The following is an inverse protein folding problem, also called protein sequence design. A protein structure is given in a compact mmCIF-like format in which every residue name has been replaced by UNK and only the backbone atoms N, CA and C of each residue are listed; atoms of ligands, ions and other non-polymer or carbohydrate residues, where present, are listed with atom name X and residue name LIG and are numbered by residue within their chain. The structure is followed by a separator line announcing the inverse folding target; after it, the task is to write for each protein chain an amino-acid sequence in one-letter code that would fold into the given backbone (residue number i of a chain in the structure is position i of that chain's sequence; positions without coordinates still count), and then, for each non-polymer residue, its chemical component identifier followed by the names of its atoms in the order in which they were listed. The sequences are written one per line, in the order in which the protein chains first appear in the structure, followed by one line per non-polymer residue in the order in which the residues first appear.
data_IF_232628652715
#
_entry.id   IF_232628652715
#
_cell.length_a   1.000
_cell.length_b   1.000
_cell.length_c   1.000
_cell.angle_alpha   90.00
_cell.angle_beta   90.00
_cell.angle_gamma   90.00
#
_symmetry.space_group_name_H-M   'P 1'
#
loop_
_entity.id
_entity.type
_entity.pdbx_description
1 polymer ?
#
# COMPACT_ATOMS: atom_id res chain seq x y z
N UNK A 1 10.89 34.61 -1.08
CA UNK A 1 11.23 35.16 -2.19
C UNK A 1 12.39 33.66 -2.64
N UNK A 2 13.48 33.94 -2.20
CA UNK A 2 14.48 32.69 -2.43
C UNK A 2 14.30 31.46 -2.86
N UNK A 3 13.29 30.86 -1.35
CA UNK A 3 12.70 29.65 -1.44
C UNK A 3 11.88 29.32 -2.66
N UNK A 4 10.78 30.44 -3.15
CA UNK A 4 10.28 30.11 -4.46
C UNK A 4 10.80 29.64 -5.48
N UNK A 5 12.10 30.74 -6.12
CA UNK A 5 13.00 30.89 -7.05
C UNK A 5 13.59 29.73 -6.86
N UNK A 6 14.36 28.97 -6.07
CA UNK A 6 14.89 27.84 -5.78
C UNK A 6 13.78 26.87 -6.04
N UNK A 7 12.74 26.39 -5.69
CA UNK A 7 11.95 25.33 -6.46
C UNK A 7 11.44 25.89 -8.05
N UNK A 8 11.20 26.80 -8.36
CA UNK A 8 10.75 27.20 -9.62
C UNK A 8 11.92 27.22 -10.40
N UNK A 9 13.37 26.98 -10.48
CA UNK A 9 14.70 26.77 -11.01
C UNK A 9 14.44 24.84 -10.80
N UNK A 10 14.35 24.36 -10.13
CA UNK A 10 14.63 23.10 -9.48
C UNK A 10 13.23 22.48 -10.62
N UNK A 11 12.16 23.20 -10.68
CA UNK A 11 10.89 22.78 -11.62
C UNK A 11 11.11 22.77 -13.17
N UNK A 12 12.07 23.77 -13.88
CA UNK A 12 12.25 23.82 -15.16
C UNK A 12 13.73 22.73 -15.22
N UNK A 13 14.64 22.66 -14.53
CA UNK A 13 15.91 21.60 -14.35
C UNK A 13 15.42 20.50 -14.57
N UNK A 14 14.18 20.02 -13.75
CA UNK A 14 13.12 18.61 -14.14
C UNK A 14 12.28 18.89 -15.50
N UNK A 15 12.15 19.68 -15.87
CA UNK A 15 11.57 19.68 -17.21
C UNK A 15 12.43 18.86 -18.33
N UNK A 16 12.39 17.60 -17.99
CA UNK A 16 13.19 16.76 -18.88
C UNK A 16 12.77 15.45 -19.38
N UNK A 17 12.56 14.96 -20.88
CA UNK A 17 11.45 13.91 -21.50
C UNK A 17 13.14 12.58 -20.82
N UNK A 18 14.22 12.85 -21.24
CA UNK A 18 15.16 11.87 -20.89
C UNK A 18 16.39 12.22 -20.02
N UNK A 19 16.52 11.20 -18.89
CA UNK A 19 17.85 11.09 -17.94
C UNK A 19 18.85 10.63 -19.01
N UNK A 20 20.17 11.13 -18.37
CA UNK A 20 21.12 10.53 -18.58
C UNK A 20 21.93 9.86 -17.97
N UNK A 21 22.36 8.39 -19.13
CA UNK A 21 23.18 7.22 -18.18
C UNK A 21 24.57 7.87 -17.23
N UNK A 22 24.15 7.86 -15.59
CA UNK A 22 25.51 8.28 -15.01
C UNK A 22 27.14 7.54 -15.49
N UNK A 23 26.49 6.02 -16.11
CA UNK A 23 27.93 5.60 -15.86
C UNK A 23 28.19 5.38 -17.69
N UNK A 24 27.13 5.50 -18.46
CA UNK A 24 27.49 5.17 -20.02
C UNK A 24 26.52 6.69 -20.33
N UNK A 25 27.54 7.59 -21.10
CA UNK A 25 27.48 9.03 -21.17
C UNK A 25 26.30 9.08 -22.76
N UNK A 26 26.91 8.17 -23.52
CA UNK A 26 25.84 8.18 -24.90
C UNK A 26 24.32 7.70 -24.56
N UNK A 27 24.11 6.94 -23.41
CA UNK A 27 22.78 6.20 -22.98
C UNK A 27 22.28 7.28 -22.32
N UNK A 28 20.39 7.17 -22.68
CA UNK A 28 19.37 7.80 -21.97
C UNK A 28 18.70 7.03 -21.83
N UNK A 29 17.75 7.59 -21.06
CA UNK A 29 16.59 6.58 -20.18
C UNK A 29 15.20 7.68 -20.41
N UNK A 30 14.04 7.22 -20.87
CA UNK A 30 12.95 8.20 -20.72
C UNK A 30 12.73 7.95 -19.05
N UNK A 31 12.46 9.28 -18.82
CA UNK A 31 11.77 10.00 -17.32
C UNK A 31 10.56 9.13 -17.37
N UNK A 32 10.09 8.55 -16.28
CA UNK A 32 8.44 8.00 -15.49
C UNK A 32 7.94 9.11 -15.42
N UNK A 33 7.56 9.80 -15.11
CA UNK A 33 6.94 11.23 -15.37
C UNK A 33 7.17 12.03 -16.40
N UNK A 34 7.50 12.01 -18.04
CA UNK A 34 8.07 12.47 -18.61
C UNK A 34 6.77 13.25 -19.66
N UNK A 35 5.94 12.68 -19.62
CA UNK A 35 4.20 12.62 -19.75
C UNK A 35 3.21 13.76 -19.36
N UNK A 36 4.21 14.07 -18.01
CA UNK A 36 3.41 15.19 -17.06
C UNK A 36 3.96 16.36 -17.49
N UNK A 37 5.20 16.31 -18.29
CA UNK A 37 5.88 17.40 -18.77
C UNK A 37 5.59 18.45 -19.65
N UNK A 38 5.75 19.97 -19.16
CA UNK A 38 5.39 20.78 -20.30
C UNK A 38 6.46 20.52 -21.33
N UNK A 39 7.58 20.13 -21.83
CA UNK A 39 8.56 19.47 -23.24
C UNK A 39 7.53 18.68 -23.23
N UNK A 40 6.94 17.65 -23.14
CA UNK A 40 6.03 16.15 -23.61
C UNK A 40 5.17 16.74 -24.16
N UNK A 41 4.51 17.83 -23.70
CA UNK A 41 3.07 18.63 -23.79
C UNK A 41 3.50 19.50 -25.61
N UNK A 42 4.75 20.09 -25.66
CA UNK A 42 4.89 20.75 -26.75
C UNK A 42 5.83 19.90 -27.68
N UNK A 43 5.43 18.92 -27.57
CA UNK A 43 6.29 17.90 -28.71
C UNK A 43 5.34 18.25 -29.92
N UNK A 44 5.69 18.25 -30.94
CA UNK A 44 5.23 17.52 -32.24
C UNK A 44 4.23 16.69 -32.15
N UNK A 45 3.27 16.02 -32.92
CA UNK A 45 2.75 15.00 -33.12
C UNK A 45 3.52 13.80 -33.52
N UNK A 46 4.44 13.51 -34.42
CA UNK A 46 5.32 12.72 -34.72
C UNK A 46 6.54 12.21 -33.72
N UNK A 47 6.66 13.79 -32.97
CA UNK A 47 7.80 13.31 -31.73
C UNK A 47 7.43 12.78 -30.68
N UNK A 48 6.15 13.20 -30.18
CA UNK A 48 5.07 12.72 -29.31
C UNK A 48 4.94 11.24 -29.55
N UNK A 49 4.43 11.07 -30.79
CA UNK A 49 4.46 9.29 -30.83
C UNK A 49 5.82 8.36 -31.23
N UNK A 50 6.85 8.93 -31.68
CA UNK A 50 7.88 8.45 -31.34
C UNK A 50 8.96 8.33 -29.78
N UNK A 51 8.52 9.50 -29.14
CA UNK A 51 8.81 9.23 -27.52
C UNK A 51 7.83 8.25 -26.82
N UNK A 52 6.70 8.12 -27.10
CA UNK A 52 5.36 7.20 -26.10
C UNK A 52 6.07 5.63 -27.08
N UNK A 53 6.55 5.65 -28.38
CA UNK A 53 7.00 4.48 -28.44
C UNK A 53 7.73 3.67 -27.98
N UNK A 54 8.96 4.10 -27.89
CA UNK A 54 10.38 4.43 -27.11
C UNK A 54 10.04 4.29 -25.07
N UNK A 55 9.42 5.20 -24.96
CA UNK A 55 9.11 4.93 -23.56
C UNK A 55 7.96 3.78 -23.13
N UNK A 56 7.02 3.01 -24.15
CA UNK A 56 5.99 2.57 -23.79
C UNK A 56 6.88 0.95 -23.67
N UNK A 57 8.19 0.91 -25.01
CA UNK A 57 9.04 -0.52 -24.86
C UNK A 57 9.93 -0.70 -24.02
N UNK A 58 11.03 1.08 -22.93
CA UNK A 58 11.05 0.85 -22.19
C UNK A 58 10.64 0.31 -21.20
N UNK A 59 9.45 0.60 -20.51
CA UNK A 59 9.09 0.59 -19.04
C UNK A 59 7.81 -0.87 -19.21
N UNK A 60 7.15 -0.92 -20.20
CA UNK A 60 6.50 -2.06 -20.20
C UNK A 60 6.87 -3.16 -20.89
N UNK A 61 7.85 -3.34 -22.25
CA UNK A 61 8.38 -4.52 -22.63
C UNK A 61 9.44 -5.43 -22.10
N UNK A 62 10.89 -4.34 -22.30
CA UNK A 62 12.33 -4.54 -21.90
C UNK A 62 12.05 -4.84 -20.77
N UNK A 63 12.01 -3.78 -19.95
CA UNK A 63 11.90 -3.81 -18.26
C UNK A 63 11.35 -5.13 -17.68
N UNK A 64 10.09 -5.24 -18.16
CA UNK A 64 9.53 -6.94 -17.80
C UNK A 64 10.36 -7.64 -18.29
N UNK A 65 10.44 -8.22 -19.10
CA UNK A 65 11.83 -9.26 -19.81
C UNK A 65 13.09 -9.22 -18.91
N UNK A 66 13.50 -7.82 -18.72
CA UNK A 66 14.83 -7.77 -18.11
C UNK A 66 14.64 -8.19 -16.25
N UNK A 67 13.29 -7.72 -15.89
CA UNK A 67 13.11 -7.82 -14.28
C UNK A 67 12.50 -9.48 -14.29
N UNK A 68 12.28 -9.67 -15.01
CA UNK A 68 11.82 -11.36 -14.87
C UNK A 68 12.70 -12.19 -14.80
N UNK A 69 13.45 -11.86 -15.75
CA UNK A 69 14.50 -12.59 -15.85
C UNK A 69 15.46 -12.67 -14.50
N UNK A 70 16.18 -11.40 -13.92
CA UNK A 70 16.46 -11.27 -13.27
C UNK A 70 16.30 -11.85 -11.28
N UNK A 71 14.61 -11.45 -11.90
CA UNK A 71 13.97 -11.97 -10.59
C UNK A 71 14.06 -13.92 -10.12
N UNK A 72 13.54 -14.18 -11.34
CA UNK A 72 14.11 -15.87 -11.22
C UNK A 72 15.49 -16.53 -10.95
N UNK A 73 16.14 -15.73 -11.27
CA UNK A 73 18.06 -15.58 -11.35
C UNK A 73 17.92 -15.69 -9.41
N UNK A 74 17.18 -14.54 -8.85
CA UNK A 74 18.00 -13.98 -7.29
C UNK A 74 16.74 -14.51 -6.42
N UNK A 75 15.51 -14.75 -6.65
CA UNK A 75 14.96 -15.37 -5.83
C UNK A 75 14.50 -16.94 -5.30
N UNK A 76 14.56 -17.57 -6.66
CA UNK A 76 14.57 -18.91 -6.49
C UNK A 76 15.84 -19.31 -5.63
N UNK A 77 16.99 -18.97 -5.79
CA UNK A 77 17.41 -19.56 -4.49
C UNK A 77 17.56 -18.97 -3.44
N UNK A 78 16.57 -17.99 -3.03
CA UNK A 78 16.54 -17.16 -1.84
C UNK A 78 14.83 -17.97 -1.53
N UNK A 79 13.87 -18.52 -2.06
CA UNK A 79 13.08 -19.01 -1.56
C UNK A 79 13.06 -20.59 -1.10
N UNK A 80 13.94 -20.95 -2.14
CA UNK A 80 14.83 -22.59 -2.10
C UNK A 80 15.45 -22.65 -0.78
N UNK A 81 16.26 -21.53 -0.17
CA UNK A 81 17.37 -21.59 1.21
C UNK A 81 16.66 -21.49 2.20
N UNK A 82 15.04 -21.34 2.80
CA UNK A 82 14.13 -21.45 4.06
C UNK A 82 13.14 -22.29 3.66
N UNK A 83 12.48 -23.03 4.80
CA UNK A 83 11.14 -23.54 5.24
C UNK A 83 9.85 -22.03 5.09
N UNK A 84 10.83 -21.39 5.45
CA UNK A 84 9.32 -20.44 6.26
C UNK A 84 8.54 -19.62 4.61
N UNK A 85 7.89 -19.34 4.87
CA UNK A 85 6.49 -18.81 4.10
C UNK A 85 6.95 -17.13 3.55
N UNK A 86 7.29 -16.90 2.46
CA UNK A 86 7.88 -15.65 1.75
C UNK A 86 6.64 -14.89 1.68
N UNK A 87 6.84 -14.06 2.20
CA UNK A 87 5.74 -12.77 1.55
C UNK A 87 6.22 -11.50 0.78
N UNK A 88 5.81 -11.28 0.19
CA UNK A 88 6.64 -9.55 -1.05
C UNK A 88 5.81 -8.58 -0.54
N UNK A 89 6.75 -7.33 -0.10
CA UNK A 89 5.73 -6.29 -0.60
C UNK A 89 5.55 -5.77 -1.72
N UNK A 90 4.63 -5.94 -2.20
CA UNK A 90 4.25 -5.23 -3.69
C UNK A 90 3.36 -4.53 -4.17
N UNK A 91 3.53 -3.24 -3.36
CA UNK A 91 2.77 -2.05 -3.23
C UNK A 91 2.93 -1.48 -4.50
N UNK A 92 2.16 -0.07 -4.58
CA UNK A 92 1.92 0.57 -5.28
C UNK A 92 2.06 0.39 -7.15
N UNK A 93 3.34 1.32 -7.45
CA UNK A 93 3.71 0.66 -9.15
C UNK A 93 4.04 -0.39 -9.95
N UNK A 94 3.12 -1.45 -9.88
CA UNK A 94 4.54 -2.54 -10.15
C UNK A 94 4.32 -2.98 -11.32
N UNK A 95 5.45 -3.87 -12.13
CA UNK A 95 5.36 -4.14 -13.19
C UNK A 95 4.61 -5.29 -13.01
N UNK A 96 4.02 -5.89 -14.66
CA UNK A 96 3.60 -6.51 -14.98
C UNK A 96 3.94 -7.83 -14.63
N UNK A 97 5.24 -8.19 -15.13
CA UNK A 97 6.24 -9.54 -14.59
C UNK A 97 5.72 -9.45 -12.77
N UNK A 98 5.57 -8.58 -11.93
CA UNK A 98 5.65 -9.25 -10.82
C UNK A 98 4.94 -10.48 -10.15
N UNK A 99 3.45 -9.91 -10.62
CA UNK A 99 2.46 -10.86 -10.09
C UNK A 99 2.73 -12.56 -10.60
N UNK A 100 3.23 -12.62 -11.76
CA UNK A 100 3.91 -13.80 -12.87
C UNK A 100 4.88 -14.66 -12.05
N UNK A 101 6.19 -13.80 -11.23
CA UNK A 101 7.04 -14.47 -10.55
C UNK A 101 6.82 -15.04 -9.41
N UNK A 102 5.92 -13.71 -8.48
CA UNK A 102 5.21 -14.29 -7.28
C UNK A 102 4.31 -15.46 -7.23
N UNK A 103 3.44 -15.71 -8.21
CA UNK A 103 3.12 -16.49 -8.30
C UNK A 103 3.74 -18.16 -8.87
N UNK A 104 4.68 -18.24 -9.74
CA UNK A 104 5.63 -18.90 -9.97
C UNK A 104 6.47 -19.29 -8.63
N UNK A 105 6.96 -18.44 -7.93
CA UNK A 105 7.83 -18.92 -6.62
C UNK A 105 7.27 -18.98 -5.47
N UNK A 106 5.47 -18.78 -5.52
CA UNK A 106 4.60 -19.19 -4.32
C UNK A 106 4.88 -17.89 -3.12
N UNK A 107 5.71 -16.85 -3.78
CA UNK A 107 5.84 -15.37 -2.89
C UNK A 107 4.38 -15.00 -2.36
N UNK A 108 3.83 -14.82 -1.22
CA UNK A 108 2.52 -13.94 -0.99
C UNK A 108 2.69 -12.45 -1.47
N UNK A 109 1.97 -11.94 -2.34
CA UNK A 109 1.18 -10.97 -2.34
C UNK A 109 0.87 -10.16 -1.27
N UNK A 110 1.09 -8.66 -1.21
CA UNK A 110 0.56 -8.37 0.09
C UNK A 110 -0.84 -7.12 -0.52
N UNK A 111 -1.97 -7.63 0.18
CA UNK A 111 -3.51 -6.47 -0.29
C UNK A 111 -3.44 -5.93 0.66
N UNK A 112 -3.80 -4.56 0.52
CA UNK A 112 -4.15 -3.43 1.60
C UNK A 112 -5.61 -2.95 0.62
N UNK A 113 -6.81 -2.92 1.27
CA UNK A 113 -8.20 -2.75 0.83
C UNK A 113 -8.16 -0.85 0.29
N UNK A 114 -7.15 -0.03 1.51
CA UNK A 114 -7.02 1.77 0.31
C UNK A 114 -6.24 1.92 0.27
N UNK A 115 -5.16 0.49 -0.46
CA UNK A 115 -4.38 1.19 -1.41
C UNK A 115 -4.29 0.10 -2.81
N UNK A 116 -5.33 -0.48 -3.46
CA UNK A 116 -5.51 -0.90 -4.63
C UNK A 116 -4.51 -1.11 -5.54
N UNK A 117 -3.82 -2.58 -6.21
CA UNK A 117 -2.92 -1.82 -7.18
C UNK A 117 -3.64 -1.93 -8.61
N UNK A 118 -4.50 -1.89 -8.86
CA UNK A 118 -5.26 -1.38 -10.06
C UNK A 118 -5.66 -0.17 -9.74
N UNK A 119 -5.51 1.07 -10.61
CA UNK A 119 -5.42 2.52 -10.83
C UNK A 119 -6.75 2.83 -11.12
N UNK A 120 -7.67 1.83 -11.75
CA UNK A 120 -9.16 1.89 -12.12
C UNK A 120 -10.15 1.80 -10.63
N UNK A 121 -9.37 1.34 -9.70
CA UNK A 121 -10.28 1.25 -8.33
C UNK A 121 -9.37 2.62 -6.88
N UNK A 122 -10.28 2.90 -6.33
CA UNK A 122 -10.58 3.51 -5.21
C UNK A 122 -9.97 2.54 -3.68
N UNK A 123 -10.71 1.21 -4.12
CA UNK A 123 -10.44 0.69 -3.19
C UNK A 123 -10.62 -0.75 -3.42
N UNK A 124 -9.45 -1.65 -2.78
CA UNK A 124 -9.21 -3.45 -3.62
C UNK A 124 -10.47 -3.86 -3.04
N UNK A 125 -11.01 -4.72 -4.25
CA UNK A 125 -12.13 -6.08 -4.07
C UNK A 125 -11.77 -7.29 -2.94
N UNK A 126 -12.11 -7.11 -2.27
CA UNK A 126 -11.86 -7.69 -0.80
C UNK A 126 -12.17 -9.25 -1.34
N UNK A 127 -12.82 -9.30 -2.03
CA UNK A 127 -13.57 -10.44 -2.39
C UNK A 127 -13.29 -11.50 -3.07
N UNK A 128 -12.28 -10.81 -4.10
CA UNK A 128 -11.19 -11.05 -5.08
C UNK A 128 -10.09 -11.31 -5.15
N UNK A 129 -9.83 -11.26 -3.83
CA UNK A 129 -7.83 -11.05 -3.35
C UNK A 129 -7.49 -12.44 -3.39
N UNK A 130 -6.18 -12.35 -4.61
CA UNK A 130 -5.52 -14.03 -4.96
C UNK A 130 -5.67 -14.33 -3.60
N UNK A 131 -5.62 -16.34 -3.27
CA UNK A 131 -5.29 -16.81 -2.03
C UNK A 131 -3.32 -16.67 -1.34
N UNK A 132 -2.77 -17.02 -2.42
CA UNK A 132 -1.42 -16.56 -2.55
C UNK A 132 -1.56 -14.87 -1.93
N UNK A 133 -1.87 -14.62 -1.05
CA UNK A 133 -1.48 -13.47 -0.04
C UNK A 133 -1.50 -13.21 0.78
N UNK A 134 -0.76 -12.12 1.83
CA UNK A 134 -1.21 -11.78 2.92
C UNK A 134 -2.30 -10.37 2.89
N UNK A 135 -3.16 -10.36 3.75
CA UNK A 135 -4.68 -9.26 3.44
C UNK A 135 -4.12 -7.91 4.90
N UNK A 136 -3.99 -7.24 4.98
CA UNK A 136 -3.84 -6.17 6.29
C UNK A 136 -4.51 -5.15 6.03
N UNK A 137 -5.32 -4.62 7.12
CA UNK A 137 -5.83 -3.25 7.23
C UNK A 137 -4.77 -1.94 6.79
N UNK A 138 -3.39 -1.85 7.56
CA UNK A 138 -2.56 -1.15 7.38
C UNK A 138 -1.06 -1.80 7.22
N UNK A 139 0.13 -1.03 6.83
CA UNK A 139 1.11 -1.15 7.40
C UNK A 139 1.98 -0.16 8.25
N UNK A 140 3.73 -0.51 8.81
CA UNK A 140 3.84 0.22 9.35
C UNK A 140 4.27 1.78 8.81
N UNK A 141 4.54 1.76 7.23
CA UNK A 141 4.51 2.65 6.28
C UNK A 141 2.85 3.99 6.05
N UNK A 142 1.60 3.31 6.83
CA UNK A 142 0.36 3.76 6.27
C UNK A 142 0.24 4.46 7.90
N UNK A 143 -1.08 4.89 7.73
CA UNK A 143 -1.87 5.67 9.15
C UNK A 143 -2.49 4.05 9.89
N UNK A 144 -3.14 3.65 10.81
CA UNK A 144 -4.29 3.24 11.13
C UNK A 144 -5.21 3.69 10.86
N UNK A 145 -5.99 2.88 10.79
CA UNK A 145 -7.84 2.53 10.53
C UNK A 145 -8.16 3.96 10.86
N UNK A 146 -8.40 4.26 12.24
CA UNK A 146 -8.57 5.89 13.25
C UNK A 146 -8.01 6.77 12.31
N UNK A 147 -6.66 6.45 12.14
CA UNK A 147 -5.98 8.19 11.90
C UNK A 147 -6.64 8.44 10.01
N UNK A 148 -6.29 7.41 9.10
CA UNK A 148 -6.83 7.51 7.82
C UNK A 148 -8.08 7.56 7.71
N UNK A 149 -8.88 7.23 8.83
CA UNK A 149 -10.56 7.53 8.59
C UNK A 149 -11.33 9.23 8.68
N UNK A 150 -9.74 9.98 9.02
CA UNK A 150 -10.16 11.33 8.81
C UNK A 150 -9.18 12.24 8.54
N UNK A 151 -8.03 11.58 7.52
CA UNK A 151 -7.47 12.14 6.33
C UNK A 151 -7.99 12.62 5.05
N UNK A 152 -9.29 11.98 4.40
CA UNK A 152 -10.13 12.79 3.34
C UNK A 152 -11.60 12.36 4.05
N UNK A 153 -12.24 13.22 4.26
CA UNK A 153 -13.93 12.88 4.44
C UNK A 153 -14.52 12.55 3.55
N UNK A 154 -14.49 13.56 2.31
CA UNK A 154 -14.95 12.72 1.45
C UNK A 154 -14.73 11.06 0.95
N UNK A 155 -13.38 10.85 0.76
CA UNK A 155 -13.06 9.56 0.17
C UNK A 155 -13.92 8.30 1.75
N UNK A 156 -13.84 8.49 3.01
CA UNK A 156 -14.14 7.56 4.02
C UNK A 156 -15.77 7.97 3.60
N UNK A 157 -16.21 9.15 3.08
CA UNK A 157 -18.09 8.83 2.78
C UNK A 157 -18.36 7.89 1.74
N UNK A 158 -17.46 8.08 0.63
CA UNK A 158 -17.63 7.19 -0.27
C UNK A 158 -17.04 5.34 0.38
N UNK A 159 -16.18 5.05 1.00
CA UNK A 159 -16.07 3.75 2.01
C UNK A 159 -17.14 3.53 2.51
N UNK A 160 -17.62 4.70 3.22
CA UNK A 160 -18.80 4.05 4.17
C UNK A 160 -20.36 3.47 3.48
N UNK A 161 -20.14 4.28 2.08
CA UNK A 161 -21.32 3.60 1.71
C UNK A 161 -20.87 2.86 0.42
N UNK A 162 -20.22 2.53 -0.14
CA UNK A 162 -20.07 1.71 -1.21
C UNK A 162 -19.13 0.48 -1.02
N UNK A 163 -18.39 0.74 0.39
CA UNK A 163 -17.65 -0.57 0.71
C UNK A 163 -18.12 -0.96 2.15
N UNK A 164 -18.27 -0.55 3.18
CA UNK A 164 -19.13 -0.93 4.01
C UNK A 164 -20.61 -1.54 4.53
N UNK A 165 -21.36 -0.64 2.79
CA UNK A 165 -22.67 -0.77 2.53
C UNK A 165 -23.21 -0.28 3.50
N UNK A 166 -23.24 1.01 4.20
CA UNK A 166 -23.68 1.54 5.47
C UNK A 166 -24.86 2.94 4.67
N UNK A 167 -25.57 3.67 5.25
CA UNK A 167 -26.15 4.64 4.90
C UNK A 167 -26.29 5.72 5.57
N UNK A 168 -25.95 7.05 5.00
CA UNK A 168 -26.31 8.30 5.57
C UNK A 168 -24.83 8.51 5.76
N UNK A 169 -24.67 9.55 6.67
CA UNK A 169 -23.09 10.48 6.59
C UNK A 169 -22.07 9.65 7.62
N UNK A 170 -21.34 9.16 6.55
CA UNK A 170 -20.10 8.35 7.52
C UNK A 170 -19.80 9.59 9.44
N UNK A 171 -19.63 8.73 10.55
CA UNK A 171 -19.17 9.40 11.35
C UNK A 171 -17.78 9.93 11.32
N UNK A 172 -17.75 10.93 12.06
CA UNK A 172 -16.44 12.09 12.32
C UNK A 172 -15.18 11.20 12.58
N UNK A 173 -15.25 9.76 13.56
CA UNK A 173 -14.53 9.09 14.09
C UNK A 173 -14.77 7.44 13.47
N UNK A 174 -13.49 6.79 13.31
CA UNK A 174 -13.62 5.47 13.28
C UNK A 174 -14.14 4.82 14.55
N UNK A 175 -15.64 4.56 14.49
CA UNK A 175 -16.19 3.75 15.87
C UNK A 175 -15.68 2.38 16.06
N UNK A 176 -15.60 1.99 17.06
CA UNK A 176 -15.23 0.11 17.43
C UNK A 176 -16.20 -0.56 16.69
N UNK A 177 -17.35 -0.47 16.67
CA UNK A 177 -17.97 -0.89 15.49
C UNK A 177 -17.60 -1.01 14.08
N UNK A 178 -16.99 0.11 13.15
CA UNK A 178 -16.94 0.14 12.01
C UNK A 178 -15.82 -0.70 11.85
N UNK A 179 -14.75 -0.49 13.03
CA UNK A 179 -13.06 -1.08 12.64
C UNK A 179 -13.70 -2.60 13.16
N UNK A 180 -14.74 -2.97 13.98
CA UNK A 180 -14.77 -4.58 14.14
C UNK A 180 -15.61 -4.79 12.60
N UNK A 181 -16.55 -4.01 11.88
CA UNK A 181 -16.50 -4.29 10.32
C UNK A 181 -15.75 -4.13 9.42
N UNK A 182 -14.57 -3.61 9.45
CA UNK A 182 -13.68 -3.37 8.28
C UNK A 182 -12.57 -4.46 8.56
N UNK A 183 -12.15 -4.88 9.80
CA UNK A 183 -12.00 -6.26 10.65
C UNK A 183 -12.13 -7.88 9.91
N UNK A 184 -14.02 -7.62 9.90
CA UNK A 184 -14.05 -8.68 9.69
C UNK A 184 -14.87 -8.82 8.21
N UNK A 185 -14.37 -7.86 7.35
CA UNK A 185 -14.38 -8.46 5.76
C UNK A 185 -13.00 -8.26 5.59
N UNK A 186 -11.81 -8.32 6.26
CA UNK A 186 -10.46 -8.36 6.03
C UNK A 186 -10.50 -9.89 6.24
N UNK A 187 -11.27 -9.97 7.51
CA UNK A 187 -10.91 -12.32 7.91
C UNK A 187 -11.81 -12.73 7.00
N UNK A 188 -12.79 -12.28 6.45
CA UNK A 188 -13.85 -13.49 5.67
C UNK A 188 -13.00 -13.09 4.08
N UNK A 189 -11.87 -12.43 3.76
CA UNK A 189 -11.15 -12.64 2.16
C UNK A 189 -10.77 -14.12 1.75
N UNK A 190 -10.31 -13.95 0.94
CA UNK A 190 -9.75 -15.38 0.79
C UNK A 190 -8.28 -15.72 0.44
N UNK A 191 -7.55 -14.68 1.12
CA UNK A 191 -5.79 -14.29 1.57
C UNK A 191 -5.72 -15.75 2.15
N UNK A 192 -4.55 -16.28 1.74
CA UNK A 192 -4.14 -17.33 3.21
C UNK A 192 -3.62 -16.90 4.20
N UNK A 193 -3.02 -15.37 4.52
CA UNK A 193 -3.03 -15.01 5.89
C UNK A 193 -3.82 -13.12 5.85
N UNK A 194 -4.37 -13.63 6.70
CA UNK A 194 -5.07 -11.73 7.33
C UNK A 194 -3.93 -11.61 8.40
N UNK A 195 -3.24 -10.59 8.50
CA UNK A 195 -2.50 -9.40 9.69
C UNK A 195 -2.99 -8.24 9.64
N UNK A 196 -3.38 -8.08 11.14
CA UNK A 196 -3.88 -6.97 11.73
C UNK A 196 -3.11 -6.05 12.34
N UNK A 197 -2.60 -4.65 11.85
CA UNK A 197 -2.02 -4.17 13.47
C UNK A 197 -2.45 -4.09 14.64
N UNK A 198 -1.64 -4.07 15.62
CA UNK A 198 -2.57 -4.01 17.01
C UNK A 198 -3.43 -3.07 17.25
N UNK A 199 -2.90 -2.06 16.51
CA UNK A 199 -3.93 -0.80 16.83
C UNK A 199 -4.68 -0.92 16.54
N UNK A 200 -4.88 -1.64 15.46
CA UNK A 200 -6.79 -1.58 14.78
C UNK A 200 -7.45 -2.73 15.32
N UNK A 201 -6.57 -3.76 16.43
CA UNK A 201 -7.65 -4.51 16.78
C UNK A 201 -7.91 -3.69 18.32
N UNK A 202 -7.29 -3.13 18.77
CA UNK A 202 -7.53 -2.11 19.77
C UNK A 202 -8.42 -1.49 19.89
N UNK A 203 -8.67 -0.46 18.44
CA UNK A 203 -9.67 0.42 18.45
C UNK A 203 -11.39 -0.43 18.23
N UNK A 204 -11.19 -2.20 18.41
CA UNK A 204 -12.28 -2.02 18.11
C UNK A 204 -13.45 -2.20 19.57
N UNK A 205 -12.03 -1.48 20.97
CA UNK A 205 -12.89 -1.34 22.28
C UNK A 205 -12.71 0.12 22.71
N UNK A 206 -13.42 0.62 22.94
CA UNK A 206 -13.21 1.98 23.67
C UNK A 206 -12.62 1.75 24.92
N UNK A 207 -12.64 1.26 25.93
CA UNK A 207 -11.67 0.65 27.10
C UNK A 207 -10.29 0.84 26.64
N UNK A 208 -10.01 0.07 26.05
CA UNK A 208 -8.25 -0.25 25.43
C UNK A 208 -7.96 0.68 24.79
N UNK A 209 -9.08 1.48 22.95
CA UNK A 209 -8.20 2.26 22.25
C UNK A 209 -7.46 3.24 23.10
N UNK A 210 -6.18 3.66 22.48
CA UNK A 210 -5.47 4.65 22.63
C UNK A 210 -6.08 5.94 22.42
N UNK A 211 -6.07 6.82 23.13
CA UNK A 211 -6.90 8.35 23.17
C UNK A 211 -6.20 9.39 22.38
N UNK A 212 -5.00 9.09 22.44
CA UNK A 212 -4.14 10.11 21.04
C UNK A 212 -4.14 9.23 19.82
N UNK A 213 -4.73 9.62 18.91
CA UNK A 213 -4.51 8.53 17.59
C UNK A 213 -3.50 8.81 16.89
N UNK A 214 -2.89 10.53 16.85
CA UNK A 214 -1.38 10.25 15.93
C UNK A 214 -0.46 9.50 17.32
N UNK A 215 -0.50 9.43 17.91
CA UNK A 215 0.45 8.37 18.88
C UNK A 215 -0.03 6.83 18.27
N UNK A 216 -0.64 6.44 17.56
CA UNK A 216 -0.39 4.78 17.10
C UNK A 216 0.24 5.07 15.67
N UNK A 217 0.87 6.15 14.67
CA UNK A 217 1.49 5.81 14.11
C UNK A 217 2.74 5.51 14.13
N UNK A 218 3.48 4.87 13.67
CA UNK A 218 5.06 4.24 13.71
C UNK A 218 5.48 4.19 12.76
N UNK A 219 5.28 5.07 11.70
CA UNK A 219 6.20 5.92 10.72
C UNK A 219 5.35 6.38 10.32
N UNK A 220 6.38 7.78 9.65
CA UNK A 220 6.04 8.68 8.35
C UNK A 220 6.87 9.28 7.21
N UNK A 221 6.81 8.32 6.36
CA UNK A 221 7.57 8.05 5.69
C UNK A 221 8.11 9.49 4.80
N UNK A 222 7.33 10.63 4.91
CA UNK A 222 8.13 11.80 4.66
C UNK A 222 7.99 12.51 5.25
N UNK A 223 8.67 12.41 6.54
CA UNK A 223 9.61 13.21 7.65
C UNK A 223 10.95 12.21 7.54
N UNK A 224 12.33 12.64 7.14
CA UNK A 224 13.27 11.80 6.94
C UNK A 224 14.17 11.70 8.44
N UNK A 225 13.20 12.39 9.32
CA UNK A 225 13.95 12.94 10.86
C UNK A 225 12.69 12.00 11.63
N UNK A 226 11.75 11.22 11.12
CA UNK A 226 10.95 10.48 11.91
C UNK A 226 11.33 9.54 12.45
N UNK A 227 11.30 9.15 14.29
CA UNK A 227 12.19 8.15 14.39
C UNK A 227 10.91 7.14 14.94
N UNK A 228 11.09 5.76 14.58
CA UNK A 228 10.27 4.52 14.86
C UNK A 228 9.94 4.57 16.64
N UNK A 229 9.42 4.83 16.96
CA UNK A 229 8.97 5.15 18.81
C UNK A 229 7.47 4.44 19.50
N UNK A 230 7.01 3.83 18.36
CA UNK A 230 5.58 3.20 19.07
C UNK A 230 5.98 2.08 20.02
N UNK A 231 5.17 2.34 20.89
CA UNK A 231 5.21 1.51 22.22
C UNK A 231 3.56 0.98 22.70
N UNK A 232 3.27 0.05 22.67
CA UNK A 232 1.97 -0.40 22.92
C UNK A 232 1.83 0.17 24.39
N UNK A 233 0.35 0.79 24.58
CA UNK A 233 0.00 1.48 26.04
C UNK A 233 -0.27 0.74 26.65
N UNK A 234 -1.03 -0.51 26.68
CA UNK A 234 -0.89 -1.09 27.67
C UNK A 234 -0.07 -2.40 28.16
N UNK A 235 -0.05 -2.75 29.33
CA UNK A 235 0.52 -4.20 29.65
C UNK A 235 0.27 -5.08 28.89
N UNK A 236 1.23 -6.27 28.45
CA UNK A 236 0.89 -8.12 28.63
C UNK A 236 -0.55 -8.28 29.90
N UNK A 237 -0.13 -8.16 31.29
CA UNK A 237 -1.16 -8.47 31.97
C UNK A 237 -2.43 -8.13 31.76
N UNK A 238 -2.24 -6.54 31.31
CA UNK A 238 -3.85 -5.69 30.98
C UNK A 238 -4.40 -6.15 29.68
N UNK A 239 -3.63 -6.54 28.87
CA UNK A 239 -4.13 -7.43 27.63
C UNK A 239 -4.56 -8.78 27.85
N UNK A 240 -4.10 -9.41 28.60
CA UNK A 240 -4.33 -10.90 29.12
C UNK A 240 -5.69 -10.60 29.93
N UNK A 241 -6.23 -9.53 30.24
CA UNK A 241 -7.35 -9.71 31.32
C UNK A 241 -8.60 -8.69 30.51
N UNK A 242 -8.09 -7.83 29.18
CA UNK A 242 -9.09 -7.29 28.40
C UNK A 242 -9.95 -8.65 27.40
N UNK A 243 -10.84 -9.14 28.45
CA UNK A 243 -11.87 -10.27 27.83
C UNK A 243 -12.93 -9.74 27.28
N UNK A 244 -13.25 -8.65 27.12
CA UNK A 244 -14.31 -8.23 26.05
C UNK A 244 -13.35 -7.93 24.48
N UNK A 245 -12.30 -7.59 24.66
CA UNK A 245 -11.63 -7.41 23.21
C UNK A 245 -11.22 -8.84 22.99
N UNK A 246 -10.54 -9.36 24.09
CA UNK A 246 -10.10 -10.92 23.31
C UNK A 246 -11.37 -12.01 22.89
N UNK A 247 -12.50 -11.81 23.92
CA UNK A 247 -13.58 -12.65 23.16
C UNK A 247 -14.11 -12.24 22.09
N UNK A 248 -14.23 -10.85 21.49
CA UNK A 248 -14.47 -9.90 20.03
C UNK A 248 -13.62 -10.88 19.01
N UNK A 249 -12.52 -10.33 19.20
CA UNK A 249 -11.39 -11.07 18.55
C UNK A 249 -11.53 -12.59 18.10
N UNK A 250 -11.70 -13.38 19.22
CA UNK A 250 -11.77 -14.91 18.74
C UNK A 250 -13.41 -14.90 18.18
N UNK A 251 -14.04 -14.63 18.33
CA UNK A 251 -15.45 -14.65 17.69
C UNK A 251 -15.68 -14.46 16.26
N UNK A 252 -14.50 -13.01 15.83
CA UNK A 252 -14.75 -12.91 14.45
C UNK A 252 -13.40 -13.64 13.38
N UNK A 253 -12.79 -14.02 14.54
CA UNK A 253 -11.89 -15.44 13.69
C UNK A 253 -12.56 -16.39 13.54
N UNK A 254 -13.36 -16.89 14.33
CA UNK A 254 -14.42 -17.81 14.18
C UNK A 254 -15.33 -17.87 13.35
N UNK A 255 -16.14 -17.03 13.18
CA UNK A 255 -17.35 -16.18 11.88
C UNK A 255 -17.02 -16.42 10.69
N UNK A 256 -15.13 -16.09 10.50
CA UNK A 256 -14.45 -16.11 9.26
C UNK A 256 -14.26 -17.46 8.67
N UNK A 257 -14.24 -18.00 9.96
CA UNK A 257 -13.64 -19.80 9.70
C UNK A 257 -12.37 -19.89 9.15
N UNK A 258 -11.48 -19.33 9.97
CA UNK A 258 -9.71 -18.97 10.25
C UNK A 258 -9.88 -20.09 11.63
N UNK A 259 -8.12 -20.15 11.81
CA UNK A 259 -7.58 -20.98 12.92
C UNK A 259 -6.78 -19.83 13.32
#
# INVERSE_FOLDING_TARGET
VSLRIKNGLFTIANEVLFLRDPRETDKFHPRISANQSYIYRELSGSDRYAFDQLYWHFFYHRHNDFWKAQAFKRLTPLVASTEMLVCGEDLGMIPASVPEVMNKLQILSLEIERMPKSPQREFSDMFNLPYHSVCTTSTHDMTPLRNWWKEDPEKTQRYYNHVLQRIGEAPDECTAEIVAQIISNHLKTRSMLTIIPLQDWFAMDDSIKRKDIESERINVPANSTHYWRYRMHITLEQLLQADNLNNKIVSLIKEAGRK
#
